data_IF_210238295320
#
_entry.id   IF_210238295320
#
_cell.length_a   1.000
_cell.length_b   1.000
_cell.length_c   1.000
_cell.angle_alpha   90.00
_cell.angle_beta   90.00
_cell.angle_gamma   90.00
#
_symmetry.space_group_name_H-M   'P 1'
#
loop_
_entity.id
_entity.type
_entity.pdbx_description
1 polymer ?
#
# COMPACT_ATOMS: atom_id res chain seq x y z
N UNK A 1 -48.15 33.95 -21.61
CA UNK A 1 -47.95 33.50 -20.03
C UNK A 1 -47.21 32.18 -19.99
N UNK A 2 -45.81 31.75 -20.34
CA UNK A 2 -45.02 31.01 -20.42
C UNK A 2 -44.40 31.09 -19.30
N UNK A 3 -44.27 29.74 -18.09
CA UNK A 3 -43.78 29.06 -16.77
C UNK A 3 -42.56 28.40 -17.38
N UNK A 4 -41.37 29.19 -16.88
CA UNK A 4 -40.06 28.47 -17.20
C UNK A 4 -40.22 27.81 -15.61
N UNK A 5 -39.73 26.38 -15.77
CA UNK A 5 -39.69 25.78 -14.87
C UNK A 5 -38.36 25.77 -15.29
N UNK A 6 -37.83 26.02 -13.44
CA UNK A 6 -36.41 25.78 -13.46
C UNK A 6 -35.68 25.02 -12.49
N UNK A 7 -35.37 23.07 -13.07
CA UNK A 7 -34.84 21.76 -12.51
C UNK A 7 -33.73 22.59 -11.60
N UNK A 8 -34.02 22.63 -10.60
CA UNK A 8 -32.76 22.17 -9.63
C UNK A 8 -32.38 21.28 -9.62
N UNK A 9 -30.97 20.82 -10.11
CA UNK A 9 -30.49 19.52 -9.68
C UNK A 9 -29.67 19.67 -8.69
N UNK A 10 -29.90 19.32 -7.53
CA UNK A 10 -29.64 18.79 -5.86
C UNK A 10 -28.21 17.97 -6.08
N UNK A 11 -27.30 18.67 -6.37
CA UNK A 11 -26.10 17.40 -6.04
C UNK A 11 -25.74 17.27 -4.57
N UNK A 12 -25.93 16.44 -3.87
CA UNK A 12 -26.05 15.78 -2.52
C UNK A 12 -24.67 15.19 -3.04
N UNK A 13 -23.62 16.34 -2.91
CA UNK A 13 -22.39 15.29 -2.41
C UNK A 13 -21.89 15.14 -1.18
N UNK A 14 -22.12 13.23 -1.26
CA UNK A 14 -21.79 12.52 -0.38
C UNK A 14 -20.38 12.79 0.15
N UNK A 15 -19.56 13.69 0.84
CA UNK A 15 -18.17 13.68 1.20
C UNK A 15 -18.22 12.91 2.44
N UNK A 16 -17.42 11.52 1.88
CA UNK A 16 -16.93 10.60 3.00
C UNK A 16 -16.20 11.70 4.28
N UNK A 17 -16.81 11.46 5.05
CA UNK A 17 -15.94 12.65 6.39
C UNK A 17 -14.82 11.84 6.93
N UNK A 18 -13.92 11.81 7.11
CA UNK A 18 -13.08 11.29 7.97
C UNK A 18 -12.79 11.11 9.38
N UNK A 19 -13.77 11.41 9.77
CA UNK A 19 -14.35 11.25 11.42
C UNK A 19 -15.46 10.17 11.47
N UNK A 20 -15.73 9.76 10.17
CA UNK A 20 -16.01 8.49 9.82
C UNK A 20 -14.85 7.47 10.14
N UNK A 21 -13.80 7.33 9.75
CA UNK A 21 -12.77 6.76 10.25
C UNK A 21 -11.35 6.35 11.19
N UNK A 22 -11.58 8.00 11.57
CA UNK A 22 -10.47 8.09 12.63
C UNK A 22 -11.40 8.86 13.87
N UNK A 23 -10.63 8.52 15.34
CA UNK A 23 -11.27 9.23 16.52
C UNK A 23 -10.88 10.64 16.21
N UNK A 24 -9.61 10.12 16.33
CA UNK A 24 -8.99 11.73 15.98
C UNK A 24 -7.68 12.34 15.12
N UNK A 25 -7.57 13.14 14.83
CA UNK A 25 -5.85 13.21 13.75
C UNK A 25 -5.49 14.79 14.39
N UNK A 26 -4.88 15.16 13.92
CA UNK A 26 -4.00 16.84 13.73
C UNK A 26 -3.81 17.14 12.57
N UNK A 27 -3.78 18.42 11.90
CA UNK A 27 -3.17 18.53 10.63
C UNK A 27 -1.65 19.33 10.92
N UNK A 28 -0.74 18.96 10.15
CA UNK A 28 0.50 19.95 9.92
C UNK A 28 0.69 20.74 8.35
N UNK A 29 1.13 21.50 8.29
CA UNK A 29 1.59 22.10 6.94
C UNK A 29 3.43 22.11 6.85
N UNK A 30 3.35 21.92 5.64
CA UNK A 30 4.79 21.55 5.40
C UNK A 30 6.05 22.86 5.94
N UNK A 31 5.40 23.59 5.88
CA UNK A 31 6.17 24.90 6.29
C UNK A 31 6.55 25.15 7.56
N UNK A 32 5.58 24.17 8.53
CA UNK A 32 5.97 23.85 10.09
C UNK A 32 6.99 22.33 10.32
N UNK A 33 7.17 22.03 9.02
CA UNK A 33 8.61 20.69 9.09
C UNK A 33 9.58 21.62 8.83
N UNK A 34 10.84 21.49 10.04
CA UNK A 34 12.02 21.52 9.80
C UNK A 34 12.86 20.45 8.99
N UNK A 35 13.70 20.79 8.36
CA UNK A 35 14.49 19.92 7.67
C UNK A 35 15.85 20.19 7.46
N UNK A 36 17.13 19.50 8.10
CA UNK A 36 18.39 20.03 7.88
C UNK A 36 18.84 18.63 7.74
N UNK A 37 19.66 18.90 6.61
CA UNK A 37 20.98 18.11 5.58
C UNK A 37 22.12 18.15 6.74
N UNK A 38 22.25 17.04 7.63
CA UNK A 38 23.31 16.55 8.40
C UNK A 38 24.29 16.36 7.91
N UNK A 39 24.57 15.34 7.80
CA UNK A 39 25.25 14.58 6.59
C UNK A 39 25.43 14.41 5.24
N UNK A 40 26.34 14.60 4.04
CA UNK A 40 26.58 14.74 2.78
C UNK A 40 27.85 14.36 2.58
N UNK A 41 28.29 13.43 2.41
CA UNK A 41 29.36 12.57 2.23
C UNK A 41 30.33 13.58 0.56
N UNK A 42 31.49 13.40 0.88
CA UNK A 42 32.03 14.23 -0.06
C UNK A 42 32.31 13.36 -1.80
N UNK A 43 32.10 12.02 -1.84
CA UNK A 43 31.93 11.27 -2.70
C UNK A 43 30.38 11.05 -2.62
N UNK A 44 29.94 10.73 -3.81
CA UNK A 44 28.03 10.06 -3.91
C UNK A 44 28.46 9.03 -3.99
N UNK A 45 28.39 8.17 -3.03
CA UNK A 45 28.64 6.46 -2.49
C UNK A 45 26.91 6.10 -2.01
N UNK A 46 27.18 4.68 -1.82
CA UNK A 46 25.72 4.07 -2.04
C UNK A 46 25.20 3.60 -0.90
N UNK A 47 26.51 3.89 -0.42
CA UNK A 47 26.46 3.45 1.93
C UNK A 47 25.27 4.89 2.22
N UNK A 48 24.47 3.64 2.87
CA UNK A 48 23.55 3.72 4.03
C UNK A 48 23.94 5.51 4.77
N UNK A 49 24.71 5.39 5.50
CA UNK A 49 25.33 7.12 5.89
C UNK A 49 26.10 7.81 5.14
N UNK A 50 26.09 7.57 3.91
CA UNK A 50 26.39 8.90 3.21
C UNK A 50 25.64 10.63 3.21
N UNK A 51 24.21 10.19 2.89
CA UNK A 51 23.14 11.31 3.53
C UNK A 51 22.68 10.62 4.60
N UNK A 52 22.77 11.79 5.52
CA UNK A 52 21.57 11.98 6.69
C UNK A 52 20.79 12.99 7.00
N UNK A 53 19.29 12.69 6.88
CA UNK A 53 18.41 13.84 7.16
C UNK A 53 18.45 14.40 8.25
N UNK A 54 17.77 15.23 9.18
CA UNK A 54 16.84 15.38 10.11
C UNK A 54 15.48 16.54 9.83
N UNK A 55 14.83 15.37 10.45
CA UNK A 55 13.05 15.99 10.32
C UNK A 55 12.73 16.49 11.72
N UNK A 56 12.27 17.39 12.04
CA UNK A 56 11.75 17.84 13.20
C UNK A 56 9.82 18.64 12.84
N UNK A 57 9.00 18.01 13.66
CA UNK A 57 8.00 18.60 13.86
C UNK A 57 7.02 18.39 15.00
N UNK A 58 6.24 18.84 15.11
CA UNK A 58 5.25 18.39 16.69
C UNK A 58 3.73 18.46 16.30
N UNK A 59 3.71 17.34 16.87
CA UNK A 59 2.72 16.69 16.89
C UNK A 59 1.37 15.50 18.14
N UNK A 60 0.75 15.80 17.85
CA UNK A 60 -0.02 14.55 19.39
C UNK A 60 0.66 14.90 20.94
N UNK A 61 0.69 15.64 20.91
CA UNK A 61 1.19 16.50 22.25
C UNK A 61 2.60 16.49 22.33
N UNK A 62 3.43 15.99 21.29
CA UNK A 62 4.97 15.80 21.13
C UNK A 62 5.97 16.00 19.98
N UNK A 63 7.28 16.13 19.95
CA UNK A 63 7.68 16.43 19.30
C UNK A 63 8.68 15.44 18.79
N UNK A 64 8.05 15.28 17.70
CA UNK A 64 9.56 14.40 16.48
C UNK A 64 10.82 14.73 15.98
N UNK A 65 11.63 14.12 16.42
CA UNK A 65 13.19 14.01 15.61
C UNK A 65 13.78 13.14 14.95
N UNK A 66 13.18 13.35 13.57
CA UNK A 66 13.66 11.99 12.87
C UNK A 66 15.26 11.92 12.50
N UNK A 67 15.69 10.96 12.37
CA UNK A 67 17.23 10.80 11.87
C UNK A 67 16.92 9.64 10.73
N UNK A 68 17.12 10.36 9.12
CA UNK A 68 16.21 9.34 8.23
C UNK A 68 17.51 9.39 7.05
N UNK A 69 17.79 8.44 6.67
CA UNK A 69 18.98 7.67 5.18
C UNK A 69 18.20 7.34 4.34
N UNK A 70 18.38 7.55 3.42
CA UNK A 70 17.79 7.19 2.05
C UNK A 70 18.11 5.56 1.54
N UNK A 71 16.35 4.96 1.42
CA UNK A 71 16.32 3.77 0.83
C UNK A 71 15.73 3.66 -0.15
N UNK A 72 16.67 2.18 -0.66
CA UNK A 72 16.83 2.15 -2.27
C UNK A 72 16.55 0.55 -1.97
N UNK A 73 16.31 0.39 -0.90
CA UNK A 73 15.84 -1.60 -1.29
C UNK A 73 15.23 -2.24 -1.99
N UNK A 74 13.74 -1.70 -2.24
CA UNK A 74 12.70 -2.27 -2.73
C UNK A 74 12.57 -2.50 -3.95
N UNK A 75 13.40 -1.50 -4.88
CA UNK A 75 13.30 -1.05 -6.34
C UNK A 75 14.15 -2.24 -6.71
N UNK A 76 13.91 -3.44 -8.00
CA UNK A 76 14.48 -3.87 -8.31
C UNK A 76 15.54 -3.55 -9.20
N UNK A 77 16.96 -4.05 -9.74
CA UNK A 77 17.98 -3.27 -10.98
C UNK A 77 17.63 -3.03 -12.18
N UNK A 78 16.47 -2.94 -12.51
CA UNK A 78 15.54 -3.04 -13.65
C UNK A 78 14.86 -2.35 -14.07
N UNK A 79 14.47 -1.79 -12.78
CA UNK A 79 12.80 -1.22 -12.01
C UNK A 79 12.32 -0.43 -13.44
N UNK A 80 11.57 -0.46 -13.90
CA UNK A 80 10.56 0.57 -15.21
C UNK A 80 9.35 0.96 -14.44
N UNK A 81 8.61 2.16 -15.02
CA UNK A 81 7.69 2.63 -14.48
C UNK A 81 6.85 3.56 -16.18
N UNK A 82 6.16 2.93 -15.89
CA UNK A 82 4.99 3.56 -17.54
C UNK A 82 3.52 4.15 -16.92
N UNK A 83 3.49 5.26 -17.72
CA UNK A 83 1.62 5.66 -17.84
C UNK A 83 1.38 5.19 -19.06
N UNK A 84 0.08 4.55 -19.17
CA UNK A 84 -0.49 4.10 -20.28
C UNK A 84 -1.86 4.92 -20.47
N UNK A 85 -2.10 5.20 -21.84
CA UNK A 85 -2.99 6.13 -21.99
C UNK A 85 -4.47 5.02 -22.52
N UNK A 86 -5.78 5.46 -22.58
CA UNK A 86 -6.78 4.91 -22.80
C UNK A 86 -6.40 4.13 -24.38
N UNK A 87 -5.73 4.09 -25.47
CA UNK A 87 -5.61 3.27 -26.57
C UNK A 87 -4.07 2.18 -26.35
N UNK A 88 -3.65 2.29 -24.63
CA UNK A 88 -2.84 1.24 -24.58
C UNK A 88 -1.42 2.01 -24.63
N UNK A 89 -1.29 3.12 -25.18
CA UNK A 89 0.42 3.66 -25.16
C UNK A 89 1.20 3.85 -24.07
N UNK A 90 2.45 3.25 -23.85
CA UNK A 90 2.99 3.48 -22.85
C UNK A 90 4.39 4.18 -23.21
N UNK A 91 4.24 4.83 -21.74
CA UNK A 91 4.88 6.60 -21.66
C UNK A 91 5.69 5.92 -20.45
N UNK A 92 7.23 6.36 -20.51
CA UNK A 92 7.98 6.35 -19.81
C UNK A 92 8.65 7.19 -18.60
N UNK A 93 8.14 6.59 -17.16
CA UNK A 93 8.32 7.69 -16.47
C UNK A 93 9.53 7.98 -15.37
N UNK A 94 9.96 8.61 -15.05
CA UNK A 94 11.44 8.71 -14.49
C UNK A 94 10.97 9.09 -12.96
N UNK A 95 11.80 8.35 -12.30
CA UNK A 95 11.37 8.09 -10.57
C UNK A 95 12.52 8.23 -9.98
N UNK A 96 12.83 9.65 -8.87
CA UNK A 96 13.68 9.81 -7.97
C UNK A 96 13.96 8.75 -6.73
N UNK A 97 14.85 7.92 -6.99
CA UNK A 97 14.75 6.86 -5.43
C UNK A 97 15.37 7.31 -4.41
N UNK A 98 15.57 8.64 -4.57
CA UNK A 98 16.26 9.50 -3.18
C UNK A 98 15.34 9.76 -2.46
N UNK A 99 14.19 9.75 -2.59
CA UNK A 99 13.18 10.64 -2.01
C UNK A 99 12.44 9.74 -0.85
N UNK A 100 12.54 8.41 -1.13
CA UNK A 100 12.34 6.98 0.22
C UNK A 100 13.41 7.29 0.95
N UNK A 101 12.82 7.15 2.44
CA UNK A 101 13.85 7.13 3.70
C UNK A 101 12.75 6.06 4.79
N UNK A 102 14.14 5.68 5.36
CA UNK A 102 13.96 4.95 6.42
C UNK A 102 15.24 5.57 7.39
N UNK A 103 14.14 5.27 8.29
CA UNK A 103 15.13 6.06 10.08
C UNK A 103 14.50 5.73 11.08
N UNK A 104 14.70 6.46 12.55
CA UNK A 104 14.58 6.24 14.07
C UNK A 104 14.23 7.88 14.22
N UNK A 105 13.67 7.17 15.33
CA UNK A 105 13.15 8.43 16.78
C UNK A 105 14.25 8.87 16.96
N UNK A 106 14.86 10.16 17.62
CA UNK A 106 16.06 10.56 18.55
C UNK A 106 15.49 9.72 19.92
N UNK A 107 16.31 9.70 20.84
CA UNK A 107 16.11 9.38 21.70
C UNK A 107 15.18 8.19 22.50
N UNK A 108 14.94 7.52 21.20
CA UNK A 108 14.03 6.01 21.01
C UNK A 108 14.68 5.49 21.05
N UNK A 109 14.76 4.02 22.12
CA UNK A 109 15.93 3.01 21.83
C UNK A 109 15.39 1.82 20.85
N UNK A 110 14.08 1.75 20.65
CA UNK A 110 13.08 0.87 19.57
C UNK A 110 12.16 1.62 18.73
N UNK A 111 12.45 2.46 17.75
CA UNK A 111 12.22 2.64 16.83
C UNK A 111 12.50 2.91 15.56
N UNK A 112 11.18 3.09 14.79
CA UNK A 112 11.59 2.49 13.06
C UNK A 112 10.86 3.30 12.15
N UNK A 113 11.40 4.16 11.13
CA UNK A 113 10.26 5.30 10.30
C UNK A 113 11.10 4.40 8.99
N UNK A 114 9.86 5.11 8.46
CA UNK A 114 9.16 4.80 6.80
C UNK A 114 8.62 5.42 5.94
N UNK A 115 9.64 6.68 5.55
CA UNK A 115 9.06 8.03 4.74
C UNK A 115 9.25 7.99 3.41
N UNK A 116 8.16 8.50 2.89
CA UNK A 116 8.04 9.43 1.64
C UNK A 116 8.34 10.92 1.79
N UNK A 117 9.06 11.68 0.86
CA UNK A 117 9.38 12.98 1.32
C UNK A 117 9.47 13.69 0.21
N UNK A 118 8.60 14.53 -0.52
CA UNK A 118 8.38 15.08 -1.86
C UNK A 118 7.88 16.73 -1.62
N UNK A 119 8.61 17.85 -2.00
CA UNK A 119 8.25 18.95 -1.61
C UNK A 119 7.88 19.66 -0.38
N UNK A 120 8.26 19.11 0.60
CA UNK A 120 8.17 19.13 1.38
C UNK A 120 6.70 18.70 2.46
N UNK A 121 5.90 17.69 1.66
CA UNK A 121 4.98 16.89 2.29
C UNK A 121 5.68 15.64 2.51
N UNK A 122 5.48 14.87 3.50
CA UNK A 122 5.52 13.51 4.30
C UNK A 122 4.57 12.63 4.11
N UNK A 123 4.72 11.44 3.66
CA UNK A 123 4.08 10.33 3.91
C UNK A 123 4.21 8.93 4.22
N UNK A 124 4.20 8.55 5.76
CA UNK A 124 4.40 7.26 5.98
C UNK A 124 4.09 7.08 7.77
N UNK A 125 5.02 6.42 8.33
CA UNK A 125 4.85 5.57 9.32
C UNK A 125 5.49 6.02 10.31
N UNK A 126 5.95 5.98 11.69
CA UNK A 126 6.49 6.42 12.96
C UNK A 126 6.05 5.46 13.93
N UNK A 127 6.50 3.90 13.72
CA UNK A 127 6.92 2.88 14.60
C UNK A 127 7.54 3.32 16.20
N UNK A 128 6.60 3.43 17.35
CA UNK A 128 7.63 3.32 18.33
C UNK A 128 7.01 2.19 19.01
N UNK A 129 7.23 1.65 20.70
CA UNK A 129 6.91 0.71 21.37
C UNK A 129 5.97 0.98 21.15
N UNK A 130 5.10 1.67 21.75
CA UNK A 130 3.64 1.90 22.66
C UNK A 130 2.52 2.14 21.41
N UNK A 131 3.10 2.89 20.17
CA UNK A 131 2.03 3.23 19.21
C UNK A 131 2.74 3.62 17.84
N UNK A 132 1.98 3.21 16.84
CA UNK A 132 2.22 4.01 15.58
C UNK A 132 1.73 5.23 15.22
N UNK A 133 2.59 6.10 14.60
CA UNK A 133 1.99 7.11 14.10
C UNK A 133 2.15 7.58 12.49
N UNK A 134 0.79 7.58 11.80
CA UNK A 134 0.61 7.71 10.54
C UNK A 134 0.62 9.24 9.90
N UNK A 135 1.42 9.96 8.77
CA UNK A 135 1.43 10.63 8.30
C UNK A 135 0.64 10.87 7.01
N UNK A 136 0.19 11.43 6.82
CA UNK A 136 -0.47 11.40 4.62
C UNK A 136 -0.91 12.66 4.67
N UNK A 137 -0.85 13.11 3.21
CA UNK A 137 -1.57 13.85 2.44
C UNK A 137 -2.81 14.71 2.95
N UNK A 138 -3.32 15.62 3.06
CA UNK A 138 -4.52 15.74 3.76
C UNK A 138 -6.05 16.14 2.47
N UNK A 139 -5.12 16.15 0.89
CA UNK A 139 -6.02 16.36 0.16
C UNK A 139 -7.04 15.24 -0.05
N UNK A 140 -6.82 13.61 0.35
CA UNK A 140 -7.35 12.74 0.24
C UNK A 140 -8.69 12.87 1.18
N UNK A 141 -8.60 13.50 2.48
CA UNK A 141 -9.33 13.21 3.58
C UNK A 141 -10.06 14.87 3.54
N UNK A 142 -9.71 15.72 3.28
CA UNK A 142 -10.55 17.35 3.48
C UNK A 142 -9.86 18.45 2.19
N UNK A 143 -10.69 18.21 1.63
CA UNK A 143 -10.67 18.81 0.08
C UNK A 143 -10.59 20.63 -0.14
N UNK A 144 -11.00 20.76 1.43
CA UNK A 144 -11.02 22.21 1.39
C UNK A 144 -9.41 22.57 1.98
N UNK A 145 -8.30 22.31 2.25
CA UNK A 145 -7.27 22.44 2.32
C UNK A 145 -6.20 22.66 1.34
N UNK A 146 -5.05 23.01 1.43
CA UNK A 146 -4.22 23.23 0.60
C UNK A 146 -3.17 21.91 -0.04
N UNK A 147 -2.96 21.78 -0.93
CA UNK A 147 -2.23 20.61 -1.59
C UNK A 147 -0.66 20.58 -0.09
N UNK A 148 -0.82 21.21 0.75
CA UNK A 148 0.92 21.58 1.26
C UNK A 148 0.50 21.10 2.95
N UNK A 149 -0.98 20.55 3.11
CA UNK A 149 -1.18 20.18 4.40
C UNK A 149 -0.93 18.42 4.24
N UNK A 150 -0.64 17.97 5.55
CA UNK A 150 -0.99 16.58 5.80
C UNK A 150 -1.76 16.40 7.44
N UNK A 151 -2.20 14.78 7.58
CA UNK A 151 -2.87 14.98 8.51
C UNK A 151 -1.97 14.05 9.06
N UNK A 152 -2.15 13.89 10.40
CA UNK A 152 -1.03 12.79 11.47
C UNK A 152 -2.05 11.99 12.14
N UNK A 153 -1.92 10.69 12.56
CA UNK A 153 -3.19 10.16 13.44
C UNK A 153 -2.48 8.91 14.06
N UNK A 154 -3.27 8.52 15.23
CA UNK A 154 -2.16 7.39 15.62
C UNK A 154 -2.93 5.90 15.09
N UNK A 155 -2.53 4.99 15.02
CA UNK A 155 -3.11 3.70 14.92
C UNK A 155 -3.77 3.07 15.79
N UNK A 156 -3.72 3.66 17.05
CA UNK A 156 -5.07 3.68 18.05
C UNK A 156 -6.26 4.29 17.65
N UNK A 157 -6.04 5.01 16.95
CA UNK A 157 -7.50 6.16 16.79
C UNK A 157 -8.25 5.70 15.37
N UNK A 158 -7.85 4.54 14.59
CA UNK A 158 -8.48 4.27 13.46
C UNK A 158 -9.02 3.12 14.02
N UNK A 159 -11.02 3.80 13.13
CA UNK A 159 -11.98 3.11 13.99
C UNK A 159 -11.87 1.65 12.53
N UNK A 160 -11.98 0.84 12.94
CA UNK A 160 -11.72 -0.98 12.15
C UNK A 160 -13.21 -0.95 11.42
N UNK A 161 -13.58 -1.37 10.27
CA UNK A 161 -15.35 -1.85 9.57
C UNK A 161 -16.02 -2.86 11.00
N UNK A 162 -14.64 -3.52 11.82
CA UNK A 162 -15.28 -4.37 12.72
C UNK A 162 -15.72 -3.79 14.02
N UNK A 163 -14.53 -2.71 14.38
CA UNK A 163 -14.93 -2.32 15.53
C UNK A 163 -16.25 -1.53 15.66
N UNK A 164 -17.57 -2.18 15.99
CA UNK A 164 -18.28 -1.02 15.92
C UNK A 164 -19.08 -1.22 16.68
N UNK A 165 -19.40 -0.03 17.85
CA UNK A 165 -20.08 0.06 18.92
C UNK A 165 -21.77 0.60 18.38
N UNK A 166 -21.91 0.28 17.09
CA UNK A 166 -23.39 1.06 16.50
C UNK A 166 -23.99 -0.25 16.17
N UNK A 167 -23.36 -2.00 16.22
CA UNK A 167 -24.58 -2.93 15.89
C UNK A 167 -25.20 -3.50 17.08
N UNK A 168 -26.47 -4.16 17.18
CA UNK A 168 -26.76 -4.86 18.39
C UNK A 168 -26.19 -5.78 18.97
N UNK A 169 -25.98 -6.03 20.33
CA UNK A 169 -25.57 -7.19 20.97
C UNK A 169 -25.47 -7.98 20.35
N UNK A 170 -24.38 -8.58 19.62
CA UNK A 170 -24.12 -10.53 19.17
C UNK A 170 -23.69 -10.57 17.85
N UNK A 171 -23.85 -9.05 16.78
CA UNK A 171 -23.93 -9.43 15.43
C UNK A 171 -22.49 -8.83 15.07
N UNK A 172 -21.23 -9.82 14.79
CA UNK A 172 -20.16 -9.98 14.14
C UNK A 172 -20.12 -9.26 13.07
N UNK A 173 -19.45 -7.74 12.28
CA UNK A 173 -20.06 -7.31 11.02
C UNK A 173 -19.10 -7.41 9.90
N UNK A 174 -18.79 -7.78 8.62
CA UNK A 174 -18.20 -8.57 7.89
C UNK A 174 -17.00 -8.55 8.37
N UNK A 175 -15.74 -9.66 8.58
CA UNK A 175 -14.86 -9.02 8.28
C UNK A 175 -13.88 -9.00 6.23
N UNK A 176 -13.60 -7.80 6.62
CA UNK A 176 -13.03 -7.33 5.09
C UNK A 176 -11.83 -8.59 4.72
N UNK A 177 -10.81 -9.24 5.61
CA UNK A 177 -10.22 -9.96 5.03
C UNK A 177 -10.56 -11.75 5.04
N UNK A 178 -11.77 -12.37 5.37
CA UNK A 178 -12.30 -13.29 5.32
C UNK A 178 -11.84 -14.58 3.96
N UNK A 179 -10.77 -15.15 4.39
CA UNK A 179 -10.21 -16.14 2.85
C UNK A 179 -11.55 -16.62 2.96
N UNK A 180 -12.02 -16.53 1.68
CA UNK A 180 -12.92 -17.69 1.06
C UNK A 180 -12.06 -18.75 0.37
N UNK A 181 -12.26 -20.11 1.35
CA UNK A 181 -11.58 -21.24 1.21
C UNK A 181 -12.13 -21.48 -0.51
N UNK A 182 -11.32 -21.74 -1.86
CA UNK A 182 -11.83 -22.18 -3.05
C UNK A 182 -11.89 -23.81 -2.22
N UNK A 183 -13.19 -24.63 -2.66
CA UNK A 183 -13.14 -25.51 -2.73
C UNK A 183 -14.32 -26.51 -1.73
N UNK A 184 -14.63 -25.66 -0.64
CA UNK A 184 -15.75 -26.23 0.42
C UNK A 184 -17.21 -26.40 -0.74
N UNK A 185 -17.54 -26.13 -1.72
CA UNK A 185 -18.78 -26.21 -3.09
C UNK A 185 -18.39 -27.90 -3.64
N UNK A 186 -17.11 -28.28 -3.46
CA UNK A 186 -16.62 -29.27 -4.05
C UNK A 186 -16.49 -30.70 -2.95
N UNK A 187 -16.51 -30.44 -1.44
CA UNK A 187 -17.24 -31.33 -0.01
C UNK A 187 -18.41 -31.38 -0.13
N UNK A 188 -19.14 -31.76 -1.13
CA UNK A 188 -20.15 -32.44 -1.17
C UNK A 188 -20.08 -33.88 -1.21
N UNK A 189 -21.02 -34.59 -0.23
CA UNK A 189 -21.05 -35.95 0.38
C UNK A 189 -21.72 -36.83 -0.75
N UNK A 190 -20.18 -37.22 -1.94
CA UNK A 190 -20.87 -38.62 -2.51
C UNK A 190 -20.65 -39.76 -2.69
N UNK A 191 -21.65 -40.21 -1.61
CA UNK A 191 -21.49 -41.26 -1.08
C UNK A 191 -21.47 -42.62 -2.69
N UNK A 192 -20.54 -42.96 -2.96
CA UNK A 192 -20.50 -44.32 -3.27
C UNK A 192 -20.64 -44.30 -5.16
N UNK A 193 -19.38 -44.20 -5.92
CA UNK A 193 -19.32 -45.31 -7.17
C UNK A 193 -17.50 -44.83 -7.43
N UNK A 194 -16.89 -45.85 -7.51
CA UNK A 194 -15.52 -46.04 -7.73
C UNK A 194 -15.63 -46.59 -9.44
N UNK A 195 -14.71 -45.09 -9.96
CA UNK A 195 -14.53 -45.44 -11.04
C UNK A 195 -13.36 -44.40 -12.16
N UNK A 196 -12.35 -44.25 -11.22
CA UNK A 196 -11.34 -43.88 -11.97
C UNK A 196 -9.60 -44.11 -11.45
N UNK A 197 -9.20 -45.32 -10.99
CA UNK A 197 -8.35 -45.71 -11.35
C UNK A 197 -7.01 -45.30 -12.19
N UNK A 198 -6.82 -44.13 -12.08
CA UNK A 198 -5.28 -43.84 -12.47
C UNK A 198 -4.59 -43.34 -12.01
N UNK A 199 -3.59 -44.70 -11.14
CA UNK A 199 -2.83 -44.00 -10.05
C UNK A 199 -1.27 -43.26 -10.80
N UNK A 200 -1.92 -42.07 -10.58
CA UNK A 200 -0.96 -40.77 -11.24
C UNK A 200 0.29 -41.20 -9.23
N UNK A 201 1.29 -42.25 -9.71
CA UNK A 201 1.99 -41.86 -8.50
C UNK A 201 2.89 -40.81 -8.23
N UNK A 202 1.89 -39.74 -7.43
CA UNK A 202 2.59 -38.53 -6.64
C UNK A 202 3.58 -39.24 -6.11
N UNK A 203 5.23 -39.23 -6.18
CA UNK A 203 6.62 -39.70 -5.31
C UNK A 203 6.43 -37.77 -4.93
N UNK A 204 6.15 -38.13 -3.63
CA UNK A 204 6.29 -37.00 -2.21
C UNK A 204 7.76 -36.99 -2.53
N UNK A 205 8.54 -35.66 -3.24
CA UNK A 205 9.94 -35.80 -3.12
C UNK A 205 10.59 -36.03 -1.64
N UNK A 206 10.87 -36.83 -0.86
CA UNK A 206 11.57 -36.88 0.19
C UNK A 206 12.46 -35.74 0.56
N UNK A 207 11.91 -35.53 1.26
CA UNK A 207 13.04 -33.92 2.00
C UNK A 207 14.02 -34.95 2.52
N UNK A 208 15.09 -34.86 1.67
CA UNK A 208 16.45 -35.28 2.08
C UNK A 208 16.99 -34.09 3.27
N UNK A 209 17.28 -34.36 4.39
CA UNK A 209 17.96 -33.27 5.38
C UNK A 209 18.71 -32.52 4.93
N UNK A 210 18.28 -31.49 4.34
CA UNK A 210 19.25 -30.66 3.55
C UNK A 210 18.97 -29.00 4.15
N UNK A 211 20.19 -28.60 4.68
CA UNK A 211 19.59 -27.25 5.57
C UNK A 211 19.63 -26.30 4.39
N UNK A 212 18.25 -26.02 4.67
CA UNK A 212 17.03 -25.00 3.44
C UNK A 212 17.62 -24.07 3.79
N UNK A 213 18.70 -23.34 3.34
CA UNK A 213 19.79 -22.14 3.10
C UNK A 213 18.44 -21.22 1.90
N UNK A 214 17.76 -20.37 2.17
CA UNK A 214 16.70 -20.08 0.72
C UNK A 214 17.61 -19.08 -0.06
N UNK A 215 18.18 -19.88 -1.26
CA UNK A 215 18.95 -18.78 -2.24
C UNK A 215 17.93 -17.63 -3.28
N UNK A 216 16.54 -17.77 -2.70
CA UNK A 216 15.86 -16.87 -3.74
C UNK A 216 15.08 -15.90 -2.48
N UNK A 217 15.11 -15.33 -2.07
CA UNK A 217 14.21 -14.82 -0.67
C UNK A 217 13.21 -13.30 -1.11
N UNK A 218 13.24 -13.33 -2.41
CA UNK A 218 12.79 -11.88 -3.10
C UNK A 218 12.19 -12.22 -4.21
N UNK A 219 10.73 -11.82 -4.01
CA UNK A 219 9.65 -11.82 -5.15
C UNK A 219 9.52 -10.43 -6.21
N UNK A 220 9.74 -10.73 -7.28
CA UNK A 220 9.67 -9.85 -8.09
C UNK A 220 8.22 -9.54 -8.11
N UNK A 221 7.73 -8.34 -8.13
CA UNK A 221 6.45 -7.88 -8.62
C UNK A 221 6.44 -6.73 -9.63
N UNK A 222 4.77 -7.16 -10.67
CA UNK A 222 4.86 -5.68 -11.40
C UNK A 222 3.39 -5.46 -10.44
N UNK A 223 3.30 -4.40 -10.38
CA UNK A 223 2.71 -3.20 -10.00
C UNK A 223 1.73 -2.66 -10.94
N UNK A 224 -0.05 -2.89 -10.96
CA UNK A 224 -0.84 -2.11 -12.33
C UNK A 224 -1.97 -1.34 -11.33
N UNK A 225 -1.56 -0.09 -11.52
CA UNK A 225 -3.04 0.58 -10.79
C UNK A 225 -3.68 0.97 -12.51
N UNK A 226 -5.42 1.22 -11.88
CA UNK A 226 -6.02 1.15 -12.57
C UNK A 226 -6.11 3.09 -12.80
N UNK A 227 -7.37 3.37 -13.53
CA UNK A 227 -7.73 4.91 -13.72
C UNK A 227 -8.53 5.36 -12.40
N UNK A 228 -8.86 4.48 -11.95
CA UNK A 228 -9.82 4.89 -10.91
C UNK A 228 -8.75 5.03 -9.50
N UNK A 229 -7.90 4.21 -9.57
CA UNK A 229 -6.54 4.08 -8.56
C UNK A 229 -5.75 5.62 -8.80
N UNK A 230 -5.73 5.74 -9.94
CA UNK A 230 -4.74 7.04 -10.58
C UNK A 230 -5.68 7.99 -10.23
N UNK A 231 -6.87 8.10 -10.72
CA UNK A 231 -7.79 9.15 -10.26
C UNK A 231 -8.17 9.65 -8.24
N UNK A 232 -8.37 8.35 -7.59
CA UNK A 232 -8.35 8.73 -6.27
C UNK A 232 -7.39 8.69 -5.57
N UNK A 233 -6.55 7.53 -5.88
CA UNK A 233 -4.69 7.11 -4.75
C UNK A 233 -3.91 8.24 -5.21
N UNK A 234 -4.30 8.47 -6.99
CA UNK A 234 -2.87 9.31 -7.52
C UNK A 234 -3.21 10.86 -7.18
N UNK A 235 -4.65 11.76 -7.26
CA UNK A 235 -4.79 12.63 -7.21
C UNK A 235 -4.71 12.67 -9.06
N UNK A 236 -4.80 12.14 -10.33
CA UNK A 236 -4.21 11.87 -11.19
C UNK A 236 -3.31 12.17 -11.84
N UNK A 237 -2.26 12.00 -10.71
CA UNK A 237 -0.95 12.40 -11.25
C UNK A 237 -0.15 11.05 -10.97
N UNK A 238 0.77 10.72 -12.44
CA UNK A 238 1.43 9.51 -12.26
C UNK A 238 2.34 9.21 -11.16
N UNK A 239 3.27 10.48 -10.77
CA UNK A 239 4.77 10.36 -10.27
C UNK A 239 3.72 10.18 -8.64
N UNK A 240 2.75 10.63 -8.29
CA UNK A 240 1.72 10.63 -6.89
C UNK A 240 1.54 9.29 -6.67
N UNK A 241 1.16 8.38 -7.86
CA UNK A 241 0.36 7.03 -7.76
C UNK A 241 1.61 6.09 -7.75
N UNK A 242 2.86 6.03 -8.29
CA UNK A 242 4.14 5.51 -8.54
C UNK A 242 4.49 5.59 -7.22
N UNK A 243 4.99 6.90 -6.47
CA UNK A 243 5.35 6.57 -5.18
C UNK A 243 4.46 6.18 -4.40
N UNK A 244 3.20 6.53 -4.05
CA UNK A 244 2.33 5.81 -3.21
C UNK A 244 2.67 4.41 -3.38
N UNK A 245 2.75 3.57 -4.39
CA UNK A 245 2.49 1.83 -4.64
C UNK A 245 4.17 1.85 -4.06
N UNK A 246 5.29 2.34 -4.36
CA UNK A 246 6.51 2.20 -3.82
C UNK A 246 6.17 1.84 -2.20
N UNK A 247 5.75 3.18 -1.62
CA UNK A 247 5.87 3.60 -0.04
C UNK A 247 4.43 2.11 0.62
N UNK A 248 3.59 1.49 -0.18
CA UNK A 248 2.76 0.61 0.08
C UNK A 248 3.92 -1.18 0.24
N UNK A 249 4.68 -1.40 -1.05
CA UNK A 249 5.06 -2.15 -0.92
C UNK A 249 6.20 -2.46 0.03
N UNK A 250 6.74 -1.24 0.61
CA UNK A 250 7.86 -0.96 1.19
C UNK A 250 7.42 -1.56 2.65
N UNK A 251 6.00 -0.36 3.09
CA UNK A 251 5.66 -1.40 4.23
C UNK A 251 5.08 -2.91 4.37
N UNK A 252 4.73 -3.40 3.08
CA UNK A 252 4.86 -4.91 2.63
C UNK A 252 5.71 -5.71 3.11
N UNK A 253 7.10 -5.27 2.60
CA UNK A 253 8.24 -5.78 2.83
C UNK A 253 8.46 -6.08 3.95
N UNK A 254 8.76 -4.90 4.55
CA UNK A 254 9.47 -5.14 5.91
C UNK A 254 7.99 -6.05 6.60
N UNK A 255 7.56 -6.25 6.81
CA UNK A 255 6.47 -7.30 7.64
C UNK A 255 6.51 -9.02 6.62
N UNK A 256 7.14 -9.38 5.65
CA UNK A 256 7.31 -10.42 5.05
C UNK A 256 8.87 -10.52 5.38
N UNK A 257 9.60 -9.41 5.60
CA UNK A 257 10.96 -9.70 6.19
C UNK A 257 11.52 -10.19 7.08
N UNK A 258 10.49 -9.58 7.82
CA UNK A 258 10.56 -9.70 9.86
C UNK A 258 10.21 -10.73 10.13
N UNK A 259 8.69 -11.27 9.38
CA UNK A 259 8.08 -12.57 9.46
C UNK A 259 9.17 -14.10 9.67
N UNK A 260 9.11 -15.12 10.78
CA UNK A 260 9.50 -15.92 10.83
C UNK A 260 8.95 -17.22 10.49
N UNK A 261 9.23 -17.43 9.22
CA UNK A 261 8.17 -18.52 8.55
C UNK A 261 8.65 -20.34 9.54
N UNK A 262 7.22 -20.77 10.15
CA UNK A 262 7.81 -22.12 10.76
C UNK A 262 7.20 -23.09 10.23
N UNK A 263 7.33 -24.40 9.29
CA UNK A 263 6.63 -25.71 8.98
C UNK A 263 6.40 -26.29 10.12
N UNK A 264 6.99 -26.61 10.96
CA UNK A 264 7.11 -27.65 11.98
C UNK A 264 7.41 -27.20 13.60
N UNK A 265 6.94 -27.19 14.73
CA UNK A 265 7.49 -26.58 15.78
C UNK A 265 8.69 -26.87 16.33
N UNK A 266 9.29 -28.05 15.70
CA UNK A 266 10.63 -28.94 15.83
C UNK A 266 11.70 -28.36 15.15
N UNK A 267 11.84 -26.94 14.22
CA UNK A 267 12.66 -26.88 12.97
C UNK A 267 12.42 -25.25 13.29
N UNK A 268 14.10 -24.85 13.15
CA UNK A 268 14.18 -23.52 13.33
C UNK A 268 13.45 -22.94 12.18
N UNK A 269 12.39 -22.06 12.04
CA UNK A 269 12.17 -21.23 11.58
C UNK A 269 13.17 -20.40 10.31
N UNK A 270 12.37 -20.08 8.94
CA UNK A 270 13.20 -19.15 8.20
C UNK A 270 13.06 -17.80 8.06
N UNK A 271 13.29 -16.76 7.44
CA UNK A 271 13.26 -15.33 8.06
C UNK A 271 13.73 -14.87 6.55
N UNK A 272 13.42 -13.45 6.35
CA UNK A 272 13.96 -12.57 5.20
C UNK A 272 13.40 -13.23 3.74
N UNK A 273 12.60 -13.24 3.67
CA UNK A 273 11.15 -13.10 2.91
C UNK A 273 11.06 -11.84 2.40
N UNK A 274 10.87 -11.58 0.96
CA UNK A 274 10.34 -10.01 1.01
C UNK A 274 9.81 -10.26 -1.01
N UNK A 275 9.60 -8.67 -0.78
CA UNK A 275 9.49 -8.19 -2.43
C UNK A 275 10.87 -7.26 -3.08
N UNK A 276 10.46 -7.29 -4.61
CA UNK A 276 11.21 -6.25 -4.91
C UNK A 276 10.10 -5.57 -6.20
N UNK A 277 10.10 -4.65 -6.56
CA UNK A 277 9.26 -3.72 -7.66
C UNK A 277 10.22 -4.18 -8.76
N UNK A 278 9.59 -4.86 -9.83
CA UNK A 278 10.28 -4.63 -11.15
C UNK A 278 9.34 -3.97 -12.14
N UNK A 279 8.28 -4.01 -12.21
CA UNK A 279 8.09 -2.61 -12.96
C UNK A 279 6.23 -2.33 -12.48
N UNK A 280 6.44 -1.04 -12.93
CA UNK A 280 5.06 -0.28 -12.08
C UNK A 280 4.40 0.14 -13.63
N UNK A 281 2.80 -0.27 -13.76
CA UNK A 281 2.33 1.01 -14.95
C UNK A 281 0.84 0.88 -14.24
N UNK A 282 0.39 2.34 -15.08
CA UNK A 282 -0.59 3.36 -14.07
C UNK A 282 -1.13 3.32 -15.89
N UNK A 283 -2.31 3.38 -15.33
CA UNK A 283 -3.18 3.88 -16.39
C UNK A 283 -3.70 5.15 -16.09
N UNK A 284 -3.75 5.89 -17.02
CA UNK A 284 -4.11 7.31 -16.79
C UNK A 284 -5.84 7.85 -17.01
N UNK A 285 -5.94 6.59 -18.19
CA UNK A 285 -7.08 6.92 -18.58
C UNK A 285 -7.80 5.53 -18.84
N UNK A 286 -9.34 5.29 -18.33
CA UNK A 286 -9.65 3.65 -18.98
C UNK A 286 -9.81 3.04 -20.09
N UNK A 287 -9.77 1.86 -20.48
CA UNK A 287 -8.77 1.62 -21.52
C UNK A 287 -10.24 1.41 -22.13
N UNK A 288 -10.22 1.67 -23.74
CA UNK A 288 -11.26 1.76 -24.31
C UNK A 288 -11.29 0.14 -24.95
N UNK A 289 -13.00 -0.22 -24.75
CA UNK A 289 -13.12 -1.58 -25.39
C UNK A 289 -13.96 -1.56 -27.00
N UNK A 290 -14.20 -2.99 -27.46
CA UNK A 290 -15.07 -3.19 -28.81
C UNK A 290 -15.84 -4.01 -27.83
N UNK A 291 -16.59 -3.67 -28.63
CA UNK A 291 -18.12 -4.92 -28.37
C UNK A 291 -18.36 -6.18 -28.07
N UNK A 292 -18.41 -6.46 -26.90
CA UNK A 292 -18.19 -7.79 -26.71
C UNK A 292 -17.39 -8.28 -25.67
N UNK A 293 -15.96 -7.37 -25.35
CA UNK A 293 -14.63 -7.65 -24.44
C UNK A 293 -14.97 -7.00 -23.08
N UNK A 294 -14.15 -7.68 -22.07
CA UNK A 294 -14.43 -6.70 -20.74
C UNK A 294 -12.88 -6.52 -20.64
N UNK A 295 -12.45 -5.74 -19.88
CA UNK A 295 -10.77 -5.40 -19.47
C UNK A 295 -10.94 -5.02 -18.42
N UNK A 296 -9.96 -5.25 -17.22
CA UNK A 296 -9.99 -4.84 -15.87
C UNK A 296 -10.14 -3.30 -15.84
N UNK A 297 -9.44 -2.38 -16.58
CA UNK A 297 -9.78 -0.78 -16.93
C UNK A 297 -10.77 -0.57 -17.45
N UNK A 298 -11.44 -1.23 -17.63
CA UNK A 298 -12.46 -0.24 -18.28
C UNK A 298 -13.41 0.42 -17.36
N UNK A 299 -13.97 1.18 -17.63
CA UNK A 299 -15.04 2.00 -16.73
C UNK A 299 -16.48 1.31 -16.93
N UNK A 300 -16.78 0.43 -15.42
CA UNK A 300 -17.68 0.27 -14.49
C UNK A 300 -17.50 0.56 -13.17
N UNK A 301 -19.04 0.75 -12.53
CA UNK A 301 -19.24 1.28 -11.70
C UNK A 301 -18.37 0.21 -10.40
N UNK A 302 -18.88 -1.30 -10.34
CA UNK A 302 -18.43 -2.36 -9.46
C UNK A 302 -17.87 -3.21 -9.99
N UNK A 303 -16.88 -3.78 -9.85
CA UNK A 303 -16.70 -5.38 -10.28
C UNK A 303 -16.84 -6.36 -9.30
N UNK A 304 -17.29 -7.64 -9.51
CA UNK A 304 -17.56 -8.87 -8.61
C UNK A 304 -15.29 -9.20 -8.61
N UNK A 305 -15.61 -9.65 -7.22
CA UNK A 305 -14.06 -9.79 -7.42
C UNK A 305 -13.14 -10.70 -7.99
N UNK A 306 -13.71 -12.10 -8.16
CA UNK A 306 -13.54 -13.13 -8.75
C UNK A 306 -13.43 -12.86 -10.18
N UNK A 307 -14.36 -12.18 -11.13
CA UNK A 307 -14.50 -11.65 -12.17
C UNK A 307 -13.46 -10.97 -12.77
N UNK A 308 -13.06 -9.81 -11.81
CA UNK A 308 -11.90 -8.79 -12.07
C UNK A 308 -10.56 -9.52 -12.01
N UNK A 309 -10.43 -10.72 -10.98
CA UNK A 309 -9.03 -11.55 -11.19
C UNK A 309 -8.75 -12.32 -12.26
N UNK A 310 -9.97 -12.42 -13.05
CA UNK A 310 -9.81 -13.30 -14.49
C UNK A 310 -10.13 -12.42 -15.67
N UNK A 311 -10.16 -11.34 -15.50
CA UNK A 311 -10.14 -10.07 -16.54
C UNK A 311 -8.89 -9.64 -16.88
N UNK A 312 -7.96 -9.59 -16.06
CA UNK A 312 -6.57 -8.76 -15.84
C UNK A 312 -5.46 -9.01 -16.72
#
# INVERSE_FOLDING_TARGET
>A
MDYFLLFTIVFIGVEGSIYKNLKHFETIHANEITHKVVKRGTTDGSHPFNKIKEVNFYTHGRDFRLILTPKRSVLHSKFRAYAVDGDGKETSVHIDHDDFYHGRVFGETASHVSLHMEDGIMTGSIHLPEEIYHIEPSWRHIPHLDNKTMITYKQSDVKFSWDHDDLPPGQVGPRICGYVKEGDELEDEFEGRNQWTREHHREKRQVDQYEYTPTKTRCPLLLVADYRFFQEMGASNTKTTINYLISLIDRVHKIYNDTIWQDRQEVDGFKGMGFVIKKIVVHSEPTRIKAGEAHYNMVREKWDVRTLLEVI
#
